data_IF_500809342749
#
_entry.id   IF_500809342749
#
_cell.length_a   1.000
_cell.length_b   1.000
_cell.length_c   1.000
_cell.angle_alpha   90.00
_cell.angle_beta   90.00
_cell.angle_gamma   90.00
#
_symmetry.space_group_name_H-M   'P 1'
#
loop_
_entity.id
_entity.type
_entity.pdbx_description
1 polymer ?
#
# COMPACT_ATOMS: atom_id res chain seq x y z
N UNK A 1 18.14 57.09 -29.49
CA UNK A 1 17.78 56.61 -28.35
C UNK A 1 16.84 56.67 -27.55
N UNK A 2 15.51 55.77 -28.35
CA UNK A 2 14.39 55.17 -28.17
C UNK A 2 14.47 53.65 -28.09
N UNK A 3 15.47 53.22 -28.21
CA UNK A 3 15.62 51.90 -28.82
C UNK A 3 16.02 50.96 -27.24
N UNK A 4 16.76 51.75 -26.54
CA UNK A 4 17.15 50.93 -25.11
C UNK A 4 15.49 50.89 -24.41
N UNK A 5 15.06 51.68 -24.39
CA UNK A 5 13.19 51.40 -23.71
C UNK A 5 12.59 50.59 -24.50
N UNK A 6 12.75 50.12 -25.77
CA UNK A 6 11.68 49.41 -26.04
C UNK A 6 12.05 47.65 -25.88
N UNK A 7 13.43 47.46 -26.06
CA UNK A 7 14.29 46.08 -26.12
C UNK A 7 13.92 45.58 -24.09
N UNK A 8 14.42 46.95 -23.01
CA UNK A 8 13.93 46.23 -21.73
C UNK A 8 12.20 45.70 -21.63
N UNK A 9 11.12 46.06 -22.19
CA UNK A 9 9.94 45.91 -22.18
C UNK A 9 9.45 44.73 -22.96
N UNK A 10 10.04 44.26 -24.11
CA UNK A 10 10.32 42.94 -24.98
C UNK A 10 10.45 42.06 -23.65
N UNK A 11 11.77 41.85 -23.21
CA UNK A 11 12.35 41.21 -22.29
C UNK A 11 11.09 41.07 -21.24
N UNK A 12 11.13 41.81 -20.52
CA UNK A 12 9.30 42.11 -19.74
C UNK A 12 8.20 40.89 -19.73
N UNK A 13 8.17 40.61 -21.22
CA UNK A 13 7.12 40.36 -22.04
C UNK A 13 6.89 38.67 -22.13
N UNK A 14 8.55 38.13 -22.05
CA UNK A 14 8.68 36.85 -22.18
C UNK A 14 9.02 36.02 -20.98
N UNK A 15 9.58 36.89 -19.69
CA UNK A 15 9.45 36.32 -18.47
C UNK A 15 8.37 35.76 -18.12
N UNK A 16 7.32 36.37 -18.05
CA UNK A 16 5.80 35.85 -18.07
C UNK A 16 5.31 34.50 -18.32
N UNK A 17 5.61 33.87 -19.86
CA UNK A 17 5.19 33.26 -20.16
C UNK A 17 5.58 32.34 -19.89
N UNK A 18 6.77 31.78 -19.13
CA UNK A 18 7.67 30.89 -19.22
C UNK A 18 7.31 29.71 -17.29
N UNK A 19 6.54 30.66 -16.55
CA UNK A 19 6.29 30.65 -15.09
C UNK A 19 4.65 29.65 -15.11
N UNK A 20 4.18 29.40 -16.19
CA UNK A 20 2.79 28.99 -15.75
C UNK A 20 2.60 27.07 -16.43
N UNK A 21 3.96 26.58 -17.24
CA UNK A 21 3.97 25.67 -17.85
C UNK A 21 4.37 24.43 -16.48
N UNK A 22 4.57 24.68 -15.36
CA UNK A 22 5.71 24.27 -14.00
C UNK A 22 4.80 23.69 -12.99
N UNK A 23 3.15 24.47 -13.05
CA UNK A 23 2.23 23.45 -12.31
C UNK A 23 1.63 22.24 -12.73
N UNK A 24 1.70 22.08 -13.57
CA UNK A 24 0.25 20.97 -14.29
C UNK A 24 0.58 19.82 -13.97
N UNK A 25 2.19 19.31 -13.88
CA UNK A 25 2.40 17.89 -13.47
C UNK A 25 2.50 17.50 -12.02
N UNK A 26 2.47 18.01 -11.20
CA UNK A 26 2.21 17.65 -9.80
C UNK A 26 0.93 16.95 -9.39
N UNK A 27 -0.04 16.63 -9.84
CA UNK A 27 -1.04 16.15 -9.58
C UNK A 27 -1.13 14.66 -9.66
N UNK A 28 -0.91 14.45 -10.59
CA UNK A 28 -0.96 12.56 -11.34
C UNK A 28 -0.41 11.63 -10.23
N UNK A 29 -0.78 11.64 -9.27
CA UNK A 29 -0.44 10.64 -8.14
C UNK A 29 -1.12 8.82 -8.52
N UNK A 30 -0.27 8.37 -8.64
CA UNK A 30 -0.94 6.82 -8.99
C UNK A 30 -1.55 6.25 -7.92
N UNK A 31 -2.85 5.50 -8.38
CA UNK A 31 -4.02 5.11 -7.54
C UNK A 31 -2.72 3.74 -7.29
N UNK A 32 -3.11 3.40 -5.71
CA UNK A 32 -2.70 2.08 -5.18
C UNK A 32 -3.63 1.30 -5.59
N UNK A 33 -3.54 0.36 -6.19
CA UNK A 33 -4.54 -0.69 -6.13
C UNK A 33 -4.76 -1.35 -5.46
N UNK A 34 -5.75 -1.94 -5.13
CA UNK A 34 -6.26 -2.82 -4.05
C UNK A 34 -5.45 -4.15 -4.31
N UNK A 35 -4.92 -4.54 -3.15
CA UNK A 35 -4.55 -6.30 -3.16
C UNK A 35 -5.61 -6.78 -2.79
N UNK A 36 -5.67 -8.35 -3.87
CA UNK A 36 -6.78 -9.42 -3.48
C UNK A 36 -6.39 -10.17 -2.85
N UNK A 37 -6.89 -10.43 -1.55
CA UNK A 37 -6.59 -11.48 -0.80
C UNK A 37 -7.74 -13.25 -1.45
N UNK A 38 -6.64 -13.66 -1.81
CA UNK A 38 -7.33 -15.50 -1.71
C UNK A 38 -7.56 -16.31 -0.83
N UNK A 39 -8.59 -16.92 -0.57
CA UNK A 39 -8.93 -18.38 0.25
C UNK A 39 -8.84 -19.12 -0.52
N UNK A 40 -8.80 -20.35 0.14
CA UNK A 40 -9.12 -21.48 -0.39
C UNK A 40 -7.81 -22.79 -0.73
N UNK A 41 -7.95 -23.55 -0.91
CA UNK A 41 -7.17 -24.61 -1.89
C UNK A 41 -6.31 -24.40 -2.99
N UNK A 42 -6.93 -23.59 -3.74
CA UNK A 42 -6.31 -23.38 -5.14
C UNK A 42 -5.68 -22.51 -5.75
N UNK A 43 -4.15 -22.20 -5.77
CA UNK A 43 -3.12 -21.08 -5.81
C UNK A 43 -4.02 -20.43 -6.94
N UNK A 44 -3.50 -18.85 -7.30
CA UNK A 44 -3.92 -18.21 -8.33
C UNK A 44 -3.65 -18.82 -9.89
N UNK A 45 -4.37 -18.82 -10.53
CA UNK A 45 -3.96 -19.64 -11.90
C UNK A 45 -3.04 -18.76 -12.66
N UNK A 46 -2.03 -18.90 -13.42
CA UNK A 46 -2.10 -17.62 -14.31
C UNK A 46 -1.15 -16.75 -13.89
N UNK A 47 -0.84 -16.55 -12.84
CA UNK A 47 0.05 -15.69 -11.51
C UNK A 47 1.77 -16.11 -11.91
N UNK A 48 1.91 -14.69 -11.49
CA UNK A 48 3.73 -15.25 -11.32
C UNK A 48 3.82 -15.19 -9.81
N UNK A 49 4.27 -16.49 -9.05
CA UNK A 49 4.84 -16.29 -7.81
C UNK A 49 5.71 -15.50 -7.53
N UNK A 50 5.57 -14.88 -6.09
CA UNK A 50 6.24 -13.81 -5.68
C UNK A 50 7.50 -14.47 -4.43
N UNK A 51 6.76 -15.12 -3.81
CA UNK A 51 7.30 -15.16 -2.70
C UNK A 51 6.51 -15.51 -1.40
N UNK A 52 6.82 -15.77 -0.29
CA UNK A 52 6.10 -15.77 1.25
C UNK A 52 5.88 -14.93 1.80
N UNK A 53 4.91 -14.38 2.17
CA UNK A 53 4.38 -12.99 2.72
C UNK A 53 3.31 -13.43 4.49
N UNK A 54 3.92 -12.50 5.00
CA UNK A 54 3.45 -13.06 6.56
C UNK A 54 2.97 -11.93 7.25
N UNK A 55 1.48 -11.69 7.58
CA UNK A 55 0.82 -10.63 8.41
C UNK A 55 0.72 -10.53 9.50
N UNK A 56 1.02 -9.91 10.19
CA UNK A 56 1.00 -9.62 11.87
C UNK A 56 -0.16 -8.59 12.86
N UNK A 57 -1.18 -9.08 13.36
CA UNK A 57 -1.60 -7.77 14.17
C UNK A 57 -0.63 -7.11 15.06
N UNK A 58 0.87 -7.63 15.40
CA UNK A 58 1.53 -7.06 15.94
C UNK A 58 2.51 -5.88 15.24
N UNK A 59 2.49 -6.72 14.03
CA UNK A 59 3.15 -5.58 13.00
C UNK A 59 2.93 -3.94 13.14
N UNK A 60 3.81 -3.25 13.67
CA UNK A 60 3.75 -2.10 13.80
C UNK A 60 3.00 -1.31 15.04
N UNK A 61 2.43 -2.45 15.64
CA UNK A 61 1.39 -1.81 16.93
C UNK A 61 1.83 -2.36 18.03
N UNK A 62 2.49 -2.37 19.07
CA UNK A 62 3.18 -3.33 20.59
C UNK A 62 1.41 -3.18 21.46
N UNK A 63 0.98 -2.77 20.87
CA UNK A 63 -0.78 -2.82 21.65
C UNK A 63 -1.94 -3.54 21.36
N UNK A 64 -1.36 -3.93 20.02
CA UNK A 64 -2.47 -4.60 19.70
C UNK A 64 -3.55 -5.42 20.27
N UNK A 65 -2.74 -6.39 20.81
CA UNK A 65 -3.79 -7.11 21.94
C UNK A 65 -4.56 -6.94 22.51
N UNK A 66 -4.76 -5.01 23.35
CA UNK A 66 -5.85 -4.61 24.08
C UNK A 66 -6.67 -4.04 22.82
N UNK A 67 -6.46 -4.49 21.70
CA UNK A 67 -7.68 -3.61 20.70
C UNK A 67 -8.71 -4.82 20.45
N UNK A 68 -10.02 -4.86 20.25
CA UNK A 68 -11.16 -5.49 20.04
C UNK A 68 -10.54 -6.72 18.76
N UNK A 69 -11.02 -7.95 18.82
CA UNK A 69 -10.42 -8.59 17.50
C UNK A 69 -10.53 -8.44 16.41
N UNK A 70 -11.93 -7.90 15.87
CA UNK A 70 -12.42 -7.42 14.65
C UNK A 70 -11.11 -6.54 14.27
N UNK A 71 -10.63 -5.33 15.35
CA UNK A 71 -9.67 -4.64 14.87
C UNK A 71 -8.29 -5.75 14.65
N UNK A 72 -7.84 -6.16 15.07
CA UNK A 72 -6.60 -6.98 14.96
C UNK A 72 -6.56 -7.66 13.53
N UNK A 73 -7.94 -8.22 13.42
CA UNK A 73 -7.92 -9.08 12.42
C UNK A 73 -7.85 -8.32 10.72
N UNK A 74 -8.28 -6.84 11.25
CA UNK A 74 -7.98 -6.00 9.92
C UNK A 74 -6.82 -5.62 9.80
N UNK A 75 -6.01 -5.44 11.17
CA UNK A 75 -4.55 -4.88 11.13
C UNK A 75 -3.63 -6.23 10.96
N UNK A 76 -3.99 -7.00 10.97
CA UNK A 76 -3.44 -8.53 10.43
C UNK A 76 -3.55 -8.36 8.63
N UNK A 77 -4.45 -8.44 7.79
CA UNK A 77 -4.60 -8.46 6.72
C UNK A 77 -4.19 -7.36 5.89
N UNK A 78 -4.48 -6.24 6.68
CA UNK A 78 -3.98 -5.39 6.13
C UNK A 78 -2.14 -5.27 5.85
N UNK A 79 -1.82 -5.81 7.34
CA UNK A 79 0.28 -6.17 7.04
C UNK A 79 0.41 -6.51 6.09
N UNK A 80 -0.45 -8.05 5.72
CA UNK A 80 -0.60 -8.79 4.85
C UNK A 80 -0.08 -8.40 3.40
N UNK A 81 -1.05 -7.30 3.28
CA UNK A 81 -0.96 -7.03 1.76
C UNK A 81 -0.11 -5.62 1.47
N UNK A 82 0.19 -5.00 2.86
CA UNK A 82 1.62 -4.33 2.66
C UNK A 82 3.03 -4.95 2.41
N UNK A 83 3.31 -6.16 2.97
CA UNK A 83 4.07 -7.27 2.66
C UNK A 83 3.86 -8.00 1.38
N UNK A 84 2.81 -7.74 0.60
CA UNK A 84 2.59 -7.95 -0.67
C UNK A 84 2.88 -7.44 -1.66
N UNK A 85 2.46 -5.50 -1.55
CA UNK A 85 3.32 -4.74 -2.11
C UNK A 85 4.40 -4.82 -2.01
N UNK A 86 5.44 -5.24 -1.03
CA UNK A 86 6.85 -4.94 -0.93
C UNK A 86 7.55 -5.40 -1.61
N UNK A 87 6.99 -6.93 -2.15
CA UNK A 87 7.20 -7.69 -3.02
C UNK A 87 7.09 -6.92 -4.67
N UNK A 88 5.78 -6.60 -4.69
CA UNK A 88 5.77 -5.62 -6.16
C UNK A 88 4.30 -6.57 -6.41
N UNK A 89 3.52 -7.21 -5.38
CA UNK A 89 2.63 -8.57 -5.71
C UNK A 89 1.03 -7.31 -5.76
N UNK A 90 0.22 -8.28 -6.81
CA UNK A 90 -1.21 -7.35 -6.29
C UNK A 90 -2.06 -8.26 -5.80
N UNK A 91 -1.84 -10.06 -5.60
CA UNK A 91 -2.52 -10.85 -4.87
C UNK A 91 -1.73 -11.78 -3.97
N UNK A 92 -2.55 -11.92 -2.90
CA UNK A 92 -1.89 -12.51 -1.27
C UNK A 92 -2.87 -13.87 -1.44
N UNK A 93 -2.51 -15.08 -1.86
CA UNK A 93 -3.04 -16.43 -1.41
C UNK A 93 -3.03 -17.20 0.06
N UNK A 94 -3.89 -16.85 1.08
CA UNK A 94 -3.61 -17.56 2.21
C UNK A 94 -3.25 -18.76 2.67
N UNK A 95 -2.25 -19.09 3.16
CA UNK A 95 -2.48 -20.79 3.65
C UNK A 95 -2.18 -21.43 4.61
N UNK A 96 -2.03 -19.89 5.55
CA UNK A 96 -2.31 -20.50 7.59
C UNK A 96 -2.65 -18.97 7.83
N UNK A 97 -3.74 -19.26 8.84
CA UNK A 97 -4.48 -18.47 9.83
C UNK A 97 -4.71 -18.74 10.79
N UNK A 98 -4.36 -18.35 11.64
CA UNK A 98 -4.58 -18.49 13.32
C UNK A 98 -5.59 -17.39 13.59
N UNK A 99 -6.52 -17.35 14.11
CA UNK A 99 -7.84 -17.22 14.75
C UNK A 99 -7.40 -16.70 16.53
N UNK A 100 -6.37 -16.68 16.88
CA UNK A 100 -6.05 -16.55 18.06
C UNK A 100 -6.96 -15.01 18.87
N UNK A 101 -7.44 -15.51 19.67
CA UNK A 101 -8.05 -14.58 20.64
C UNK A 101 -9.78 -14.00 19.86
N UNK A 102 -10.12 -15.46 19.23
CA UNK A 102 -11.35 -14.71 18.62
C UNK A 102 -12.74 -15.22 19.67
N UNK A 103 -12.03 -16.09 20.67
CA UNK A 103 -12.68 -15.95 22.18
C UNK A 103 -11.98 -15.76 22.93
N UNK A 104 -11.95 -14.52 23.78
CA UNK A 104 -11.15 -13.90 24.77
C UNK A 104 -11.36 -14.36 26.18
N UNK A 105 -10.23 -15.08 25.89
CA UNK A 105 -9.69 -16.54 27.34
C UNK A 105 -8.59 -15.48 27.78
N UNK A 106 -8.85 -14.76 28.60
CA UNK A 106 -7.65 -14.44 29.63
C UNK A 106 -6.51 -14.69 29.91
N UNK A 107 -5.57 -14.00 29.22
CA UNK A 107 -3.78 -14.53 29.61
C UNK A 107 -3.47 -15.50 28.20
N UNK A 108 -4.44 -15.81 26.97
CA UNK A 108 -4.39 -16.36 25.83
C UNK A 108 -3.54 -15.46 25.45
N UNK A 109 -2.70 -16.01 23.90
CA UNK A 109 -1.83 -15.13 22.86
C UNK A 109 -3.32 -14.88 22.10
N UNK A 110 -2.73 -13.54 22.04
CA UNK A 110 -4.11 -12.88 20.76
C UNK A 110 -3.63 -12.42 19.61
N UNK A 111 -2.29 -12.56 19.28
CA UNK A 111 -1.70 -12.40 17.92
C UNK A 111 -2.90 -13.03 16.94
N UNK A 112 -3.42 -12.16 15.63
CA UNK A 112 -3.54 -13.07 14.57
C UNK A 112 -2.45 -12.97 13.70
N UNK A 113 -2.17 -13.74 12.74
CA UNK A 113 -1.17 -14.08 12.30
C UNK A 113 -1.69 -14.98 11.31
N UNK A 114 -1.61 -14.21 9.96
CA UNK A 114 -1.69 -14.93 8.84
C UNK A 114 -0.11 -15.25 7.57
N UNK A 115 -0.60 -16.01 6.90
CA UNK A 115 0.97 -16.80 6.08
C UNK A 115 0.47 -17.05 4.62
N UNK A 116 0.83 -16.44 3.75
CA UNK A 116 0.61 -16.73 2.63
C UNK A 116 1.93 -16.47 1.36
N UNK A 117 1.30 -16.66 0.38
CA UNK A 117 2.27 -16.79 -1.25
C UNK A 117 1.89 -15.39 -1.67
N UNK A 118 2.80 -14.47 -2.23
CA UNK A 118 2.01 -13.37 -3.00
C UNK A 118 2.65 -13.74 -4.77
N UNK A 119 1.59 -13.56 -5.25
CA UNK A 119 1.71 -13.26 -6.34
C UNK A 119 1.64 -12.15 -7.36
N UNK A 120 1.81 -12.18 -7.87
CA UNK A 120 1.33 -11.21 -9.56
C UNK A 120 0.46 -11.26 -10.73
N UNK A 121 -0.61 -11.13 -10.39
CA UNK A 121 -1.92 -11.73 -11.49
C UNK A 121 -2.25 -9.96 -12.67
N UNK A 122 -1.89 -10.36 -13.32
CA UNK A 122 -2.73 -9.50 -14.48
C UNK A 122 -4.48 -9.70 -14.91
#
# INVERSE_FOLDING_TARGET
MNISKQFITLIKRTAILVTVIICSEALAQPEEKPIAIMLGEHEPAGCQPLGRVTGSSHDGNPEADSTPYTNRLIDARNNLRNETRKLGGNTVHIKYANNSGKYEVPGGNKEIVFIGNAYRCE
#
